data_IF_315745896184
#
_entry.id   IF_315745896184
#
_cell.length_a   1.000
_cell.length_b   1.000
_cell.length_c   1.000
_cell.angle_alpha   90.00
_cell.angle_beta   90.00
_cell.angle_gamma   90.00
#
_symmetry.space_group_name_H-M   'P 1'
#
loop_
_entity.id
_entity.type
_entity.pdbx_description
1 polymer ?
#
# COMPACT_ATOMS: atom_id res chain seq x y z
N UNK A 1 -18.54 6.83 6.08
CA UNK A 1 -18.02 7.00 5.20
C UNK A 1 -16.62 6.43 4.31
N UNK A 2 -16.48 4.43 4.21
CA UNK A 2 -15.70 3.93 4.27
C UNK A 2 -14.50 4.40 3.36
N UNK A 3 -12.98 4.03 3.50
CA UNK A 3 -12.52 4.48 2.53
C UNK A 3 -11.66 3.13 2.82
N UNK A 4 -10.81 3.25 0.92
CA UNK A 4 -10.49 1.66 0.69
C UNK A 4 -9.11 2.27 -0.53
N UNK A 5 -8.15 1.46 -0.26
CA UNK A 5 -7.18 1.04 -1.50
C UNK A 5 -7.28 0.41 -2.24
N UNK A 6 -7.25 0.88 -3.38
CA UNK A 6 -7.34 -0.45 -4.67
C UNK A 6 -5.93 -0.39 -4.83
N UNK A 7 -5.35 -1.76 -4.75
CA UNK A 7 -3.89 -2.04 -4.75
C UNK A 7 -4.06 -3.05 -6.53
N UNK A 8 -3.38 -2.38 -7.58
CA UNK A 8 -2.85 -2.84 -8.69
C UNK A 8 -1.70 -2.77 -9.29
N UNK A 9 -1.58 -3.31 -9.99
CA UNK A 9 0.21 -3.46 -10.46
C UNK A 9 0.51 -4.46 -11.50
N UNK A 10 1.66 -4.91 -11.76
CA UNK A 10 1.61 -5.94 -12.56
C UNK A 10 1.99 -7.27 -11.80
N UNK A 11 2.26 -8.47 -12.55
CA UNK A 11 2.72 -9.73 -11.62
C UNK A 11 3.98 -9.86 -11.28
N UNK A 12 4.04 -10.03 -9.98
CA UNK A 12 5.62 -9.70 -9.15
C UNK A 12 6.02 -8.77 -8.57
N UNK A 13 5.18 -7.20 -8.75
CA UNK A 13 5.34 -5.99 -8.32
C UNK A 13 4.87 -6.03 -6.55
N UNK A 14 4.90 -6.93 -6.03
CA UNK A 14 4.54 -6.75 -4.89
C UNK A 14 3.23 -6.75 -3.91
N UNK A 15 2.12 -6.63 -4.91
CA UNK A 15 0.60 -6.39 -4.00
C UNK A 15 0.38 -6.56 -3.11
N UNK A 16 0.05 -7.95 -3.00
CA UNK A 16 0.00 -8.38 -1.77
C UNK A 16 0.93 -8.78 -0.50
N UNK A 17 2.21 -8.19 -0.99
CA UNK A 17 3.38 -8.25 0.10
C UNK A 17 2.68 -6.68 0.78
N UNK A 18 2.46 -5.46 -0.24
CA UNK A 18 1.77 -4.22 0.26
C UNK A 18 0.79 -4.13 1.20
N UNK A 19 -0.29 -5.29 0.69
CA UNK A 19 -1.70 -5.41 1.64
C UNK A 19 -1.39 -6.07 3.24
N UNK A 20 -0.69 -6.92 3.02
CA UNK A 20 -0.08 -7.66 3.92
C UNK A 20 0.59 -6.74 5.31
N UNK A 21 1.62 -5.82 4.43
CA UNK A 21 2.63 -4.72 5.11
C UNK A 21 1.73 -3.41 5.49
N UNK A 22 0.73 -3.45 4.70
CA UNK A 22 -0.43 -2.71 5.25
C UNK A 22 -1.29 -2.72 6.63
N UNK A 23 -1.73 -3.82 6.17
CA UNK A 23 -2.25 -4.09 7.20
C UNK A 23 -1.52 -4.30 8.44
N UNK A 24 -0.55 -4.68 8.93
CA UNK A 24 0.24 -4.79 9.99
C UNK A 24 0.62 -3.08 10.52
N UNK A 25 1.16 -2.56 9.39
CA UNK A 25 1.26 -0.61 10.01
C UNK A 25 -0.53 -0.44 9.98
N UNK A 26 -0.97 -0.53 9.80
CA UNK A 26 -2.70 0.24 10.03
C UNK A 26 -2.79 -0.43 11.26
N UNK A 27 -2.51 -1.59 11.47
CA UNK A 27 -3.33 -2.02 12.84
C UNK A 27 -2.43 -1.43 14.01
N UNK A 28 -0.65 -1.15 13.80
CA UNK A 28 -0.69 -1.03 15.02
C UNK A 28 -0.39 0.66 15.16
N UNK A 29 -0.51 1.60 13.96
CA UNK A 29 -1.12 2.52 14.17
C UNK A 29 -2.65 2.83 15.07
N UNK A 30 -3.60 2.07 15.24
CA UNK A 30 -4.48 2.25 15.85
C UNK A 30 -5.46 2.11 14.99
N UNK A 31 -5.77 1.75 13.35
CA UNK A 31 -6.45 2.17 12.49
C UNK A 31 -6.91 0.39 12.23
N UNK A 32 -8.26 0.13 12.49
CA UNK A 32 -9.11 -1.14 11.96
C UNK A 32 -8.92 -1.05 10.39
N UNK A 33 -8.70 -2.14 9.97
CA UNK A 33 -8.62 -2.97 8.37
C UNK A 33 -8.85 -3.49 8.17
N UNK A 34 -9.93 -4.15 7.18
CA UNK A 34 -9.96 -5.10 6.49
C UNK A 34 -9.60 -5.46 5.54
N UNK A 35 -8.51 -6.47 4.69
CA UNK A 35 -8.10 -6.95 3.02
C UNK A 35 -9.51 -7.56 2.91
N UNK A 36 -9.81 -7.27 1.42
CA UNK A 36 -10.31 -8.03 0.69
C UNK A 36 -9.28 -8.80 -0.96
N UNK A 37 -9.36 -9.62 -0.71
CA UNK A 37 -8.98 -10.56 -1.73
C UNK A 37 -9.86 -10.88 -2.84
N UNK A 38 -9.13 -9.97 -4.00
CA UNK A 38 -9.94 -10.43 -5.80
C UNK A 38 -8.84 -10.95 -6.35
N UNK A 39 -8.12 -11.54 -6.01
CA UNK A 39 -7.28 -12.38 -6.77
C UNK A 39 -7.47 -14.20 -6.63
N UNK A 40 -8.26 -14.78 -7.63
CA UNK A 40 -8.71 -15.99 -7.40
C UNK A 40 -7.70 -17.12 -8.30
N UNK A 41 -6.12 -16.28 -8.09
CA UNK A 41 -4.97 -17.20 -8.70
C UNK A 41 -4.20 -17.54 -7.29
N UNK A 42 -4.34 -16.15 -6.19
CA UNK A 42 -3.83 -16.12 -5.17
C UNK A 42 -3.80 -17.25 -3.39
N UNK A 43 -3.42 -18.80 -4.01
CA UNK A 43 -3.74 -19.45 -2.87
C UNK A 43 -3.10 -19.75 -1.75
N UNK A 44 -2.43 -18.71 -1.21
CA UNK A 44 -1.80 -18.43 -0.27
C UNK A 44 -1.48 -17.09 0.37
N UNK A 45 -2.48 -16.35 1.14
CA UNK A 45 -2.44 -14.70 1.37
C UNK A 45 -2.01 -14.63 2.46
N UNK A 46 -0.62 -13.93 3.02
CA UNK A 46 0.22 -13.74 4.52
C UNK A 46 -0.94 -12.86 5.10
N UNK A 47 -2.14 -12.63 5.06
CA UNK A 47 -2.55 -11.63 5.84
C UNK A 47 -4.02 -12.39 6.31
N UNK A 48 -5.00 -12.13 6.96
CA UNK A 48 -6.57 -12.39 7.22
C UNK A 48 -7.35 -11.53 6.36
N UNK A 49 -7.81 -12.41 5.08
CA UNK A 49 -8.77 -12.01 3.85
C UNK A 49 -10.00 -12.16 5.00
N UNK A 50 -11.13 -10.93 4.90
CA UNK A 50 -12.03 -10.59 5.36
C UNK A 50 -13.03 -10.84 4.47
N UNK A 51 -13.04 -10.66 3.10
CA UNK A 51 -13.18 -11.38 1.94
C UNK A 51 -12.69 -11.93 1.05
N UNK A 52 -13.31 -12.81 0.30
CA UNK A 52 -12.26 -13.65 -0.14
C UNK A 52 -12.82 -14.14 -1.85
N UNK A 53 -12.79 -13.79 -2.73
CA UNK A 53 -13.31 -13.95 -4.44
C UNK A 53 -13.12 -15.44 -4.66
N UNK A 54 -11.98 -16.47 -4.00
CA UNK A 54 -12.30 -17.60 -3.92
C UNK A 54 -13.57 -18.69 -3.43
N UNK A 55 -14.07 -17.87 -2.28
CA UNK A 55 -15.34 -18.39 -1.86
C UNK A 55 -16.64 -18.24 -2.89
N UNK A 56 -15.99 -17.04 -3.00
CA UNK A 56 -17.67 -16.90 -4.51
C UNK A 56 -17.74 -17.61 -5.87
N UNK A 57 -15.96 -17.82 -6.69
CA UNK A 57 -15.76 -18.64 -7.39
C UNK A 57 -14.38 -19.54 -7.50
N UNK A 58 -14.04 -20.57 -7.62
CA UNK A 58 -12.58 -21.54 -7.43
C UNK A 58 -12.41 -21.43 -9.16
N UNK A 59 -10.88 -20.82 -9.35
CA UNK A 59 -10.36 -20.61 -10.47
C UNK A 59 -10.17 -22.04 -11.18
N UNK A 60 -9.95 -22.65 -10.67
CA UNK A 60 -9.92 -24.06 -11.00
C UNK A 60 -11.05 -25.14 -11.42
N UNK A 61 -12.10 -24.65 -11.49
CA UNK A 61 -13.22 -24.67 -11.22
C UNK A 61 -13.52 -24.46 -12.69
N UNK A 62 -13.55 -22.83 -12.84
CA UNK A 62 -13.84 -22.69 -13.99
C UNK A 62 -13.05 -23.00 -15.30
N UNK A 63 -11.68 -23.14 -15.16
CA UNK A 63 -10.61 -23.70 -16.28
C UNK A 63 -10.75 -24.89 -16.73
N UNK A 64 -11.70 -25.58 -15.33
CA UNK A 64 -12.16 -27.29 -16.19
C UNK A 64 -13.70 -26.87 -16.88
N UNK A 65 -14.77 -26.02 -16.30
CA UNK A 65 -15.55 -26.35 -17.25
C UNK A 65 -15.62 -25.15 -18.49
N UNK A 66 -14.88 -23.97 -18.60
CA UNK A 66 -15.16 -23.57 -19.17
C UNK A 66 -14.29 -24.08 -20.30
N UNK A 67 -13.16 -24.70 -20.32
CA UNK A 67 -11.78 -24.90 -20.99
C UNK A 67 -10.98 -23.52 -21.25
N UNK A 68 -11.16 -22.79 -20.06
CA UNK A 68 -9.96 -21.84 -20.44
C UNK A 68 -8.75 -21.88 -19.96
N UNK A 69 -7.87 -20.78 -20.20
CA UNK A 69 -6.46 -20.88 -19.89
C UNK A 69 -6.61 -19.99 -18.62
N UNK A 70 -5.46 -19.78 -17.56
CA UNK A 70 -5.31 -19.14 -16.35
C UNK A 70 -5.68 -17.78 -16.79
N UNK A 71 -5.42 -16.86 -17.19
CA UNK A 71 -5.67 -15.38 -17.65
C UNK A 71 -7.22 -15.49 -17.88
N UNK A 72 -7.68 -16.22 -18.98
CA UNK A 72 -9.04 -16.26 -19.25
C UNK A 72 -9.82 -17.05 -18.02
N UNK A 73 -9.52 -17.33 -16.99
CA UNK A 73 -10.21 -17.92 -15.79
C UNK A 73 -10.32 -16.60 -14.93
N UNK A 74 -8.98 -15.97 -14.94
CA UNK A 74 -9.24 -14.82 -14.18
C UNK A 74 -10.00 -13.94 -14.42
N UNK A 75 -10.12 -13.36 -15.70
CA UNK A 75 -11.36 -12.77 -15.79
C UNK A 75 -12.59 -13.14 -15.99
N UNK A 76 -12.73 -13.98 -16.20
CA UNK A 76 -14.09 -15.00 -16.31
C UNK A 76 -14.26 -14.83 -14.45
N UNK A 77 -13.61 -14.99 -13.38
CA UNK A 77 -14.20 -15.03 -11.97
C UNK A 77 -14.60 -13.49 -11.44
N UNK A 78 -13.62 -12.38 -12.68
CA UNK A 78 -14.11 -11.04 -12.43
C UNK A 78 -15.29 -10.39 -12.97
N UNK A 79 -16.02 -10.76 -14.04
CA UNK A 79 -17.17 -10.77 -14.53
C UNK A 79 -17.99 -11.56 -13.73
N UNK A 80 -17.65 -12.64 -13.21
CA UNK A 80 -18.86 -13.29 -12.15
C UNK A 80 -18.95 -12.04 -10.78
N UNK A 81 -17.43 -12.14 -10.66
CA UNK A 81 -18.18 -11.33 -9.35
C UNK A 81 -18.48 -9.72 -9.82
N UNK A 82 -18.38 -8.95 -10.96
CA UNK A 82 -19.23 -8.16 -11.36
C UNK A 82 -20.98 -8.21 -11.39
N UNK A 83 -20.94 -9.38 -12.29
CA UNK A 83 -22.77 -10.27 -12.21
C UNK A 83 -23.35 -10.42 -10.32
N UNK A 84 -22.64 -10.81 -9.52
CA UNK A 84 -22.87 -11.26 -8.09
C UNK A 84 -22.68 -10.08 -7.60
N UNK A 85 -22.78 -8.85 -7.17
CA UNK A 85 -21.95 -7.36 -6.79
C UNK A 85 -22.24 -7.36 -5.86
N UNK A 86 -23.43 -8.13 -5.88
CA UNK A 86 -24.37 -7.64 -4.34
C UNK A 86 -23.46 -8.93 -2.65
N UNK A 87 -22.69 -9.79 -3.38
CA UNK A 87 -22.24 -10.65 -2.81
C UNK A 87 -20.75 -9.80 -1.78
N UNK A 88 -20.50 -8.88 -2.83
CA UNK A 88 -19.10 -7.93 -2.06
C UNK A 88 -19.88 -7.01 -1.46
N UNK A 89 -21.20 -6.82 -1.78
CA UNK A 89 -21.47 -5.10 -0.90
C UNK A 89 -22.15 -6.28 0.21
N UNK A 90 -22.68 -6.94 0.59
CA UNK A 90 -22.85 -7.77 1.51
C UNK A 90 -22.07 -8.10 2.38
N UNK A 91 -20.96 -9.02 2.07
CA UNK A 91 -19.73 -8.88 2.55
C UNK A 91 -19.13 -7.37 3.14
N UNK A 92 -18.98 -6.48 2.60
CA UNK A 92 -18.57 -5.41 2.87
C UNK A 92 -19.05 -4.20 3.93
N UNK A 93 -20.69 -5.22 4.23
CA UNK A 93 -21.14 -4.08 4.95
C UNK A 93 -20.99 -4.96 6.93
N UNK A 94 -20.23 -5.83 7.31
CA UNK A 94 -19.68 -6.63 8.27
C UNK A 94 -18.70 -5.70 8.36
N UNK A 95 -17.60 -5.13 7.66
CA UNK A 95 -16.94 -4.62 8.46
C UNK A 95 -17.16 -2.99 7.84
N UNK A 96 -17.86 -2.08 7.48
CA UNK A 96 -18.69 -0.90 6.99
C UNK A 96 -17.16 0.22 7.66
N UNK A 97 -16.73 0.12 9.51
CA UNK A 97 -16.19 1.35 9.71
C UNK A 97 -14.51 0.83 9.40
N UNK A 98 -14.04 -0.17 8.42
CA UNK A 98 -12.96 -0.48 8.96
C UNK A 98 -12.20 0.57 7.35
N UNK A 99 -11.04 0.72 7.22
CA UNK A 99 -10.07 0.54 6.54
C UNK A 99 -10.45 -0.33 5.46
N UNK A 100 -10.59 -0.38 4.57
CA UNK A 100 -10.31 -1.85 3.23
C UNK A 100 -9.07 -1.63 2.12
N UNK A 101 -8.60 -2.17 2.19
CA UNK A 101 -7.38 -3.08 1.31
C UNK A 101 -7.79 -3.92 0.20
N UNK A 102 -8.36 -3.32 -1.12
CA UNK A 102 -8.34 -4.36 -1.97
C UNK A 102 -7.21 -5.02 -2.68
N UNK A 103 -6.83 -6.40 -2.80
CA UNK A 103 -5.72 -6.81 -3.60
C UNK A 103 -6.69 -7.48 -4.93
N UNK A 104 -6.10 -7.00 -5.66
CA UNK A 104 -6.39 -7.35 -7.57
C UNK A 104 -5.46 -8.35 -7.99
N UNK A 105 -6.38 -8.75 -8.97
CA UNK A 105 -5.41 -9.67 -9.76
C UNK A 105 -4.06 -9.31 -10.44
N UNK A 106 -3.00 -10.01 -10.55
CA UNK A 106 -1.69 -9.12 -11.03
C UNK A 106 -1.90 -8.89 -12.97
N UNK A 107 -2.54 -9.33 -13.38
CA UNK A 107 -3.01 -9.07 -14.80
C UNK A 107 -3.31 -8.01 -15.53
N UNK A 108 -2.38 -7.43 -16.21
CA UNK A 108 -2.12 -6.15 -16.48
C UNK A 108 -3.16 -5.50 -17.50
N UNK A 109 -3.77 -6.87 -17.79
CA UNK A 109 -5.16 -6.68 -19.06
C UNK A 109 -6.74 -5.96 -18.34
N UNK A 110 -6.38 -6.56 -17.15
CA UNK A 110 -7.39 -6.00 -16.72
C UNK A 110 -8.16 -4.83 -15.56
N UNK A 111 -6.76 -4.05 -16.28
CA UNK A 111 -7.17 -2.32 -15.71
C UNK A 111 -6.05 -1.56 -16.81
N UNK A 112 -5.92 -2.29 -18.01
CA UNK A 112 -5.82 -1.72 -19.42
C UNK A 112 -6.82 -1.66 -20.54
N UNK A 113 -7.38 -2.97 -20.48
CA UNK A 113 -7.97 -3.25 -21.65
C UNK A 113 -10.08 -3.78 -21.04
N UNK A 114 -10.28 -4.13 -19.85
CA UNK A 114 -11.23 -4.47 -19.23
C UNK A 114 -11.80 -3.92 -18.59
N UNK A 115 -13.74 -4.16 -18.82
CA UNK A 115 -14.07 -2.61 -17.95
C UNK A 115 -14.52 -3.62 -16.71
N UNK A 116 -14.81 -5.20 -16.16
CA UNK A 116 -15.32 -5.65 -15.33
C UNK A 116 -14.90 -5.11 -13.87
N UNK A 117 -13.33 -4.50 -13.70
CA UNK A 117 -12.67 -4.27 -12.71
C UNK A 117 -12.79 -2.84 -12.63
N UNK A 118 -12.75 -1.83 -13.30
CA UNK A 118 -13.39 -0.53 -13.52
C UNK A 118 -14.73 -0.55 -13.03
N UNK A 119 -15.49 -1.35 -13.14
CA UNK A 119 -17.12 -1.26 -13.37
C UNK A 119 -17.52 -1.59 -11.95
N UNK A 120 -16.87 -2.45 -11.49
CA UNK A 120 -16.78 -3.12 -9.37
C UNK A 120 -16.83 -2.07 -9.27
N UNK A 121 -15.55 -1.26 -9.20
CA UNK A 121 -15.61 0.12 -8.59
C UNK A 121 -16.03 1.23 -8.63
N UNK A 122 -16.61 1.22 -9.98
CA UNK A 122 -17.77 2.51 -9.88
C UNK A 122 -19.20 2.27 -9.43
N UNK A 123 -19.37 0.63 -8.87
CA UNK A 123 -20.33 0.03 -7.87
C UNK A 123 -20.16 0.52 -6.26
N UNK A 124 -19.20 0.21 -6.40
CA UNK A 124 -18.59 1.06 -4.97
C UNK A 124 -18.26 2.03 -4.72
N UNK A 125 -18.07 2.92 -5.76
CA UNK A 125 -17.98 4.33 -5.40
C UNK A 125 -19.60 5.18 -5.40
N UNK A 126 -20.36 4.54 -6.18
CA UNK A 126 -21.95 4.86 -5.69
C UNK A 126 -22.38 4.69 -4.67
N UNK A 127 -21.87 3.50 -3.97
CA UNK A 127 -22.20 2.94 -2.26
C UNK A 127 -21.99 3.97 -1.50
N UNK A 128 -21.02 4.82 -1.56
CA UNK A 128 -20.34 5.37 -0.86
C UNK A 128 -18.83 5.53 -0.31
N UNK A 129 -18.37 4.59 -1.34
CA UNK A 129 -16.52 4.70 -0.85
C UNK A 129 -15.69 5.82 -1.29
N UNK A 130 -14.87 6.14 -0.59
CA UNK A 130 -14.01 6.70 -1.10
C UNK A 130 -12.64 6.40 -1.60
N UNK A 131 -12.35 5.88 -2.98
CA UNK A 131 -11.02 4.87 -3.41
C UNK A 131 -10.14 5.75 -3.88
N UNK A 132 -8.51 5.10 -3.50
CA UNK A 132 -7.92 5.54 -4.29
C UNK A 132 -6.64 4.15 -4.80
N UNK A 133 -6.62 4.69 -6.42
CA UNK A 133 -5.94 3.32 -6.80
C UNK A 133 -4.47 3.26 -6.36
N UNK A 134 -4.07 2.60 -6.08
CA UNK A 134 -2.72 2.49 -5.84
C UNK A 134 -1.64 1.59 -6.71
N UNK A 135 -0.92 2.12 -7.53
CA UNK A 135 -0.49 1.06 -8.55
C UNK A 135 1.00 1.21 -8.60
N UNK A 136 0.93 -0.20 -7.93
CA UNK A 136 2.77 -0.48 -7.87
C UNK A 136 3.35 -1.63 -9.04
N UNK A 137 4.53 -0.71 -9.36
CA UNK A 137 5.27 -0.87 -10.35
C UNK A 137 6.71 -1.55 -9.60
N UNK A 138 7.35 -3.02 -10.23
CA UNK A 138 8.51 -2.98 -9.58
C UNK A 138 9.67 -2.27 -9.99
N UNK A 139 10.80 -1.72 -8.63
CA UNK A 139 11.90 -1.15 -9.35
C UNK A 139 12.81 -1.51 -10.38
N UNK A 140 12.71 -3.01 -10.66
CA UNK A 140 13.17 -3.49 -11.42
C UNK A 140 13.16 -3.08 -13.38
N UNK A 141 12.35 -2.32 -13.77
CA UNK A 141 12.10 -1.53 -14.57
C UNK A 141 12.92 -0.38 -14.76
N UNK A 142 13.44 -0.12 -13.76
CA UNK A 142 14.69 1.54 -13.60
C UNK A 142 15.90 1.02 -14.73
N UNK A 143 16.33 -0.62 -14.23
CA UNK A 143 17.12 -0.98 -14.79
C UNK A 143 17.92 -0.81 -16.42
N UNK A 144 16.55 -0.87 -16.96
CA UNK A 144 16.61 -0.67 -18.99
C UNK A 144 15.65 0.20 -19.17
N UNK A 145 15.81 1.38 -20.05
CA UNK A 145 15.16 2.62 -20.50
C UNK A 145 13.95 1.91 -21.34
N UNK A 146 14.36 0.45 -21.98
CA UNK A 146 12.84 0.39 -22.37
C UNK A 146 11.39 -0.24 -21.60
N UNK A 147 12.19 -0.65 -20.46
CA UNK A 147 11.53 -1.19 -19.46
C UNK A 147 10.40 -0.25 -18.87
N UNK A 148 11.06 0.86 -18.48
CA UNK A 148 11.10 1.86 -17.69
C UNK A 148 9.66 2.76 -18.49
N UNK A 149 10.21 3.12 -20.06
CA UNK A 149 8.91 3.69 -20.67
C UNK A 149 8.06 2.92 -20.97
N UNK A 150 8.11 1.52 -20.90
CA UNK A 150 7.10 0.68 -21.38
C UNK A 150 5.96 0.58 -19.74
N UNK A 151 6.39 1.02 -18.67
CA UNK A 151 6.19 1.16 -17.53
C UNK A 151 5.40 2.33 -17.48
N UNK A 152 6.21 3.59 -17.75
CA UNK A 152 5.31 4.75 -17.77
C UNK A 152 4.35 4.74 -18.54
N UNK A 153 4.08 4.38 -19.80
CA UNK A 153 3.02 4.08 -20.68
C UNK A 153 1.78 3.26 -19.98
N UNK A 154 2.50 2.31 -19.31
CA UNK A 154 1.21 1.02 -18.71
C UNK A 154 0.67 2.29 -17.47
N UNK A 155 1.11 3.01 -16.77
CA UNK A 155 1.01 3.35 -15.63
C UNK A 155 -0.25 4.69 -16.48
N UNK A 156 0.56 5.12 -17.43
CA UNK A 156 -0.55 6.81 -17.96
C UNK A 156 -1.74 5.96 -18.44
N UNK A 157 -2.05 4.32 -19.06
CA UNK A 157 -2.95 4.17 -19.54
C UNK A 157 -3.76 3.20 -18.21
N UNK A 158 -3.08 2.94 -17.43
CA UNK A 158 -4.25 2.65 -15.85
C UNK A 158 -4.85 3.73 -15.39
N UNK A 159 -4.03 4.97 -15.35
CA UNK A 159 -4.65 5.88 -14.90
C UNK A 159 -5.77 6.77 -15.49
N UNK A 160 -5.49 6.51 -17.05
CA UNK A 160 -6.96 6.82 -17.59
C UNK A 160 -8.23 6.25 -17.76
N UNK A 161 -7.96 4.60 -17.56
CA UNK A 161 -8.84 2.87 -17.62
C UNK A 161 -9.51 3.57 -16.16
N UNK A 162 -8.31 4.17 -14.67
CA UNK A 162 -9.28 4.09 -13.57
C UNK A 162 -10.15 4.78 -13.18
N UNK A 163 -9.95 6.08 -13.97
CA UNK A 163 -10.27 7.67 -13.62
C UNK A 163 -11.02 7.48 -12.41
N UNK A 164 -10.07 7.64 -11.52
CA UNK A 164 -9.97 8.20 -9.98
C UNK A 164 -8.92 8.37 -9.22
N UNK A 165 -8.49 8.93 -7.72
CA UNK A 165 -7.47 9.58 -7.72
C UNK A 165 -6.35 8.46 -7.65
N UNK A 166 -5.21 8.29 -8.19
CA UNK A 166 -4.50 7.23 -8.61
C UNK A 166 -2.47 7.82 -8.22
N UNK A 167 -2.23 7.16 -7.48
CA UNK A 167 -1.19 7.17 -7.23
C UNK A 167 -0.24 5.86 -7.52
N UNK A 168 0.87 6.13 -8.22
CA UNK A 168 1.96 5.30 -8.70
C UNK A 168 2.77 5.25 -7.91
N UNK A 169 3.31 3.80 -7.73
CA UNK A 169 4.54 3.68 -6.68
C UNK A 169 5.79 2.56 -7.10
N UNK A 170 6.94 2.83 -7.28
CA UNK A 170 8.28 2.31 -7.25
C UNK A 170 7.98 1.30 -6.31
N UNK A 171 7.73 -0.36 -6.27
CA UNK A 171 8.54 -1.07 -4.84
C UNK A 171 9.63 -2.10 -5.13
N UNK A 172 9.50 -2.23 -3.99
CA UNK A 172 11.53 -2.66 -3.84
C UNK A 172 12.43 -1.87 -4.17
N UNK A 173 12.14 -0.30 -3.59
CA UNK A 173 13.53 0.61 -3.66
C UNK A 173 14.71 -0.28 -3.11
N UNK A 174 14.18 -0.58 -2.45
CA UNK A 174 15.40 -1.27 -0.92
C UNK A 174 16.33 -1.91 -1.91
N UNK A 175 15.92 -2.38 -3.39
CA UNK A 175 16.94 -3.86 -4.30
C UNK A 175 17.40 -2.99 -5.16
N UNK A 176 17.02 -1.47 -5.53
CA UNK A 176 17.96 -0.98 -6.22
C UNK A 176 19.56 -0.75 -6.96
N UNK A 177 19.89 -0.52 -5.16
CA UNK A 177 21.15 -0.68 -4.94
C UNK A 177 22.02 -1.89 -5.50
N UNK A 178 21.26 -2.70 -5.47
CA UNK A 178 22.07 -4.10 -6.10
C UNK A 178 21.76 -4.20 -7.51
N UNK A 179 21.47 -3.75 -8.27
CA UNK A 179 20.92 -3.40 -9.44
C UNK A 179 22.50 -2.99 -10.34
N UNK A 180 22.57 -3.04 -11.95
CA UNK A 180 23.34 -2.05 -12.67
C UNK A 180 23.42 -0.27 -12.25
N UNK A 181 24.23 -0.04 -12.38
CA UNK A 181 24.32 1.09 -12.05
C UNK A 181 22.97 2.45 -13.17
N UNK A 182 22.54 2.52 -12.42
CA UNK A 182 20.84 3.64 -13.28
C UNK A 182 22.20 4.55 -14.50
N UNK A 183 21.07 4.58 -15.49
CA UNK A 183 21.68 5.74 -16.30
C UNK A 183 21.83 7.48 -15.86
N UNK A 184 20.68 7.56 -14.76
CA UNK A 184 19.95 8.61 -13.79
C UNK A 184 19.66 8.47 -12.62
N UNK A 185 19.62 9.94 -11.80
CA UNK A 185 19.30 9.91 -10.36
C UNK A 185 17.81 8.91 -10.50
N UNK A 186 17.44 9.21 -8.84
CA UNK A 186 16.41 7.97 -8.94
C UNK A 186 15.23 9.34 -8.86
N UNK A 187 15.53 10.45 -8.51
CA UNK A 187 14.42 11.77 -8.97
C UNK A 187 13.83 11.75 -10.33
N UNK A 188 14.65 11.71 -11.46
CA UNK A 188 14.47 11.61 -12.90
C UNK A 188 13.09 10.68 -13.28
N UNK A 189 13.57 9.66 -12.82
CA UNK A 189 12.45 8.36 -12.80
C UNK A 189 11.29 8.50 -11.86
N UNK A 190 11.22 9.42 -10.81
CA UNK A 190 10.19 9.55 -10.02
C UNK A 190 9.40 10.66 -10.27
N UNK A 191 10.16 11.67 -10.61
CA UNK A 191 9.10 12.62 -11.59
C UNK A 191 8.98 12.92 -12.59
N UNK A 192 9.48 11.57 -13.32
CA UNK A 192 9.07 11.38 -15.02
C UNK A 192 9.43 12.68 -15.90
N UNK A 193 10.77 13.29 -15.83
CA UNK A 193 11.39 14.09 -16.24
C UNK A 193 11.57 13.57 -17.83
N UNK A 194 11.94 15.13 -18.67
CA UNK A 194 12.14 14.69 -19.94
C UNK A 194 12.67 13.18 -20.65
N UNK A 195 11.92 12.53 -21.40
CA UNK A 195 12.41 11.44 -21.39
C UNK A 195 13.29 11.09 -22.42
N UNK A 196 13.20 12.15 -23.29
CA UNK A 196 14.08 12.50 -24.67
C UNK A 196 15.40 12.60 -24.11
N UNK A 197 15.71 12.13 -22.44
CA UNK A 197 17.54 12.27 -22.04
C UNK A 197 17.72 10.47 -22.36
N UNK A 198 16.28 9.77 -22.62
CA UNK A 198 16.73 8.33 -22.12
C UNK A 198 16.88 7.87 -23.56
N UNK A 199 16.80 8.75 -24.88
CA UNK A 199 16.83 8.23 -26.38
C UNK A 199 18.07 7.86 -26.90
N UNK A 200 19.33 8.64 -26.23
CA UNK A 200 20.73 7.79 -26.24
C UNK A 200 21.28 6.19 -25.58
N UNK A 201 20.44 6.22 -24.62
CA UNK A 201 20.26 5.39 -23.40
C UNK A 201 19.86 3.58 -24.31
N UNK A 202 18.36 4.37 -25.02
CA UNK A 202 17.64 3.47 -25.91
C UNK A 202 18.20 2.42 -26.71
N UNK A 203 19.36 3.24 -28.03
CA UNK A 203 19.73 2.73 -28.65
C UNK A 203 20.80 2.38 -28.62
N UNK A 204 21.42 2.34 -27.37
CA UNK A 204 22.42 1.75 -26.76
C UNK A 204 22.33 0.30 -26.25
N UNK A 205 20.82 0.20 -26.16
CA UNK A 205 20.36 -1.50 -26.10
C UNK A 205 19.91 -2.03 -27.01
N UNK A 206 19.58 -2.03 -28.14
CA UNK A 206 19.19 -2.76 -29.49
C UNK A 206 19.61 -1.92 -30.82
N UNK A 207 20.49 -2.92 -31.47
CA UNK A 207 20.71 -1.82 -33.02
C UNK A 207 19.17 -2.01 -33.77
N UNK A 208 18.02 -2.86 -33.47
CA UNK A 208 16.44 -2.31 -33.95
C UNK A 208 16.43 -0.90 -33.62
N UNK A 209 16.73 -0.68 -32.40
CA UNK A 209 15.68 1.01 -31.85
C UNK A 209 16.95 2.02 -32.28
N UNK A 210 17.92 1.80 -32.84
CA UNK A 210 18.78 2.62 -34.00
C UNK A 210 18.32 3.35 -35.32
N UNK A 211 17.08 2.60 -35.58
CA UNK A 211 16.50 3.38 -36.64
C UNK A 211 15.59 4.60 -36.65
N UNK A 212 15.95 5.87 -37.33
CA UNK A 212 15.10 6.96 -37.67
C UNK A 212 13.83 6.40 -37.24
N UNK A 213 13.45 5.76 -37.41
CA UNK A 213 11.83 5.17 -37.52
C UNK A 213 11.39 5.33 -35.88
N UNK A 214 12.55 4.71 -35.34
CA UNK A 214 11.98 4.23 -33.69
C UNK A 214 12.28 5.52 -32.78
N UNK A 215 13.34 6.04 -33.28
CA UNK A 215 13.55 7.83 -32.94
C UNK A 215 12.81 8.68 -32.62
N UNK A 216 11.70 8.77 -34.20
CA UNK A 216 10.68 9.48 -34.07
C UNK A 216 9.52 9.21 -33.20
N UNK A 217 9.32 7.72 -33.04
CA UNK A 217 8.14 7.22 -32.21
C UNK A 217 8.69 7.25 -30.79
N UNK A 218 10.44 6.90 -30.11
CA UNK A 218 10.08 7.40 -29.00
C UNK A 218 10.02 8.75 -28.41
N UNK A 219 10.55 9.58 -29.64
CA UNK A 219 10.37 10.87 -29.19
C UNK A 219 8.50 11.47 -29.58
N UNK A 220 7.51 10.62 -30.20
CA UNK A 220 6.36 11.33 -30.23
C UNK A 220 5.79 10.84 -28.58
N UNK A 221 5.86 9.14 -27.87
CA UNK A 221 5.89 9.19 -26.84
C UNK A 221 6.66 9.53 -25.56
N UNK A 222 7.46 9.83 -25.47
CA UNK A 222 8.08 11.65 -24.80
C UNK A 222 7.18 12.69 -24.56
N UNK A 223 7.36 13.37 -25.98
CA UNK A 223 6.02 14.49 -26.37
C UNK A 223 4.63 13.86 -25.72
N UNK A 224 4.44 12.72 -25.76
CA UNK A 224 2.89 13.02 -25.08
C UNK A 224 2.74 12.60 -23.87
N UNK A 225 3.60 11.78 -22.96
CA UNK A 225 3.90 11.86 -21.44
C UNK A 225 4.21 13.43 -20.90
N UNK A 226 5.18 13.75 -21.60
CA UNK A 226 5.51 14.99 -20.94
C UNK A 226 4.04 16.42 -21.10
N UNK A 227 3.36 16.11 -22.47
CA UNK A 227 2.07 16.99 -22.35
C UNK A 227 0.91 16.71 -21.53
N UNK A 228 1.53 15.17 -21.04
CA UNK A 228 -0.15 15.14 -19.80
C UNK A 228 0.76 15.80 -18.05
N UNK A 229 1.93 15.41 -18.24
CA UNK A 229 2.58 15.63 -16.98
C UNK A 229 1.77 14.80 -15.64
N UNK A 230 1.28 13.73 -16.44
CA UNK A 230 0.06 13.32 -15.20
C UNK A 230 0.82 12.28 -14.20
N UNK A 231 1.75 11.45 -14.74
CA UNK A 231 2.62 10.50 -14.15
C UNK A 231 3.47 10.83 -13.16
N UNK A 232 3.60 10.72 -12.04
CA UNK A 232 4.44 10.35 -11.29
C UNK A 232 4.94 9.25 -10.07
N UNK A 233 5.70 9.23 -9.69
CA UNK A 233 5.92 7.60 -8.71
C UNK A 233 6.20 8.43 -7.45
N UNK A 234 5.66 7.63 -6.54
CA UNK A 234 6.33 7.54 -5.20
C UNK A 234 7.09 6.18 -4.99
N UNK A 235 8.24 6.21 -4.02
CA UNK A 235 8.97 5.25 -3.67
C UNK A 235 8.52 4.12 -2.20
N UNK A 236 8.40 3.20 -2.75
CA UNK A 236 8.16 2.18 -1.52
C UNK A 236 9.22 1.11 -1.41
N UNK A 237 9.76 0.65 -0.04
CA UNK A 237 10.07 -0.42 0.57
C UNK A 237 8.66 -1.11 1.83
N UNK A 238 8.05 -2.15 1.51
CA UNK A 238 7.47 -2.26 2.57
C UNK A 238 8.08 -2.67 3.66
N UNK A 239 9.38 -2.89 4.13
CA UNK A 239 9.88 -2.98 5.51
C UNK A 239 10.70 -1.79 6.28
N UNK A 240 10.38 -0.66 5.69
CA UNK A 240 10.57 0.42 6.18
C UNK A 240 8.87 1.09 6.79
N UNK A 241 9.20 1.50 7.78
CA UNK A 241 8.43 2.00 8.00
C UNK A 241 7.74 3.18 7.90
N UNK A 242 8.96 4.62 8.09
CA UNK A 242 9.06 6.25 7.65
C UNK A 242 8.39 5.66 6.22
N UNK A 243 8.87 4.67 5.04
CA UNK A 243 8.85 4.59 3.72
C UNK A 243 6.84 4.42 3.24
N UNK A 244 6.47 3.09 4.55
CA UNK A 244 5.04 2.66 4.30
C UNK A 244 4.17 4.22 4.98
N UNK A 245 4.90 4.94 6.20
CA UNK A 245 3.94 5.86 7.07
C UNK A 245 3.33 7.27 5.92
N UNK A 246 4.75 7.45 4.97
CA UNK A 246 4.83 8.29 3.84
C UNK A 246 4.05 7.94 2.59
N UNK A 247 3.58 6.78 2.42
CA UNK A 247 3.24 6.42 1.69
C UNK A 247 1.52 6.75 1.71
N UNK A 248 1.34 6.18 3.17
CA UNK A 248 0.21 6.35 3.74
C UNK A 248 -0.57 7.73 3.73
N UNK A 249 0.16 8.61 4.30
CA UNK A 249 -0.23 10.45 4.19
C UNK A 249 -0.31 10.64 2.51
N UNK A 250 0.04 10.30 2.16
CA UNK A 250 0.16 10.38 0.51
C UNK A 250 -1.41 9.54 -0.33
N UNK A 251 -1.62 9.01 0.17
CA UNK A 251 -2.86 8.19 0.14
C UNK A 251 -4.09 8.56 0.74
N UNK A 252 -3.79 8.65 2.06
CA UNK A 252 -4.93 9.69 3.18
C UNK A 252 -5.23 10.83 2.12
N UNK A 253 -4.05 11.30 1.93
CA UNK A 253 -4.40 13.02 1.62
C UNK A 253 -5.20 12.91 0.07
N UNK A 254 -4.70 11.87 -1.05
CA UNK A 254 -5.76 11.28 -2.43
C UNK A 254 -6.67 11.32 -2.47
N UNK A 255 -7.14 9.92 -0.92
CA UNK A 255 -8.16 10.11 -0.60
C UNK A 255 -9.28 10.77 0.08
N UNK A 256 -8.71 12.14 1.10
CA UNK A 256 -9.54 12.88 1.79
C UNK A 256 -9.63 12.42 2.98
N UNK A 257 -8.74 11.32 3.14
CA UNK A 257 -8.86 10.59 5.01
C UNK A 257 -8.57 11.76 5.96
N UNK A 258 -7.86 12.43 5.76
CA UNK A 258 -6.81 13.67 6.51
C UNK A 258 -7.88 14.76 7.04
N UNK A 259 -9.09 14.62 5.86
CA UNK A 259 -9.73 15.37 6.21
C UNK A 259 -11.43 14.85 7.13
N UNK A 260 -11.42 13.36 7.33
CA UNK A 260 -12.43 12.96 7.95
C UNK A 260 -12.65 13.08 9.10
N UNK A 261 -13.66 12.65 9.81
CA UNK A 261 -14.31 12.39 11.72
C UNK A 261 -14.01 11.39 11.87
N UNK A 262 -13.15 10.33 11.04
CA UNK A 262 -12.60 9.10 11.99
C UNK A 262 -11.85 9.18 12.64
N UNK A 263 -11.06 7.82 13.54
CA UNK A 263 -9.60 9.04 15.05
C UNK A 263 -8.77 8.82 14.15
N UNK A 264 -8.44 10.33 14.88
CA UNK A 264 -7.05 10.52 14.42
C UNK A 264 -6.81 11.48 13.52
N UNK A 265 -7.64 11.85 12.55
CA UNK A 265 -7.64 12.30 11.23
C UNK A 265 -8.49 13.54 11.39
N UNK A 266 -9.03 14.16 12.14
CA UNK A 266 -9.84 15.71 12.21
C UNK A 266 -8.67 16.51 12.31
N UNK A 267 -7.76 17.15 11.39
CA UNK A 267 -6.69 18.01 11.19
C UNK A 267 -8.29 19.06 10.15
N UNK A 268 -7.61 20.56 10.67
CA UNK A 268 -7.90 21.42 9.87
C UNK A 268 -7.27 21.21 8.24
N UNK A 269 -8.14 21.81 7.30
CA UNK A 269 -7.12 22.18 6.29
C UNK A 269 -5.88 23.01 6.06
N UNK A 270 -5.96 23.64 6.74
CA UNK A 270 -4.46 24.28 6.94
C UNK A 270 -3.69 23.96 8.24
N UNK A 271 -3.91 23.09 9.44
CA UNK A 271 -2.75 21.79 9.42
C UNK A 271 -2.31 20.99 8.63
N UNK A 272 -3.09 20.33 8.12
CA UNK A 272 -2.84 19.50 7.03
C UNK A 272 -1.70 20.23 5.83
N UNK A 273 -2.06 21.32 5.69
CA UNK A 273 -1.02 21.92 4.59
C UNK A 273 0.11 22.61 5.46
N UNK A 274 -0.18 22.85 6.92
CA UNK A 274 1.35 23.15 7.45
C UNK A 274 2.40 21.70 7.69
N UNK A 275 1.91 20.80 7.93
CA UNK A 275 2.04 19.39 8.18
C UNK A 275 2.83 19.26 6.65
N UNK A 276 2.26 19.30 5.70
CA UNK A 276 3.02 19.18 4.22
C UNK A 276 4.02 19.98 3.94
N UNK A 277 4.20 21.34 4.45
CA UNK A 277 5.47 22.36 4.37
C UNK A 277 6.42 21.70 5.55
N UNK A 278 6.32 21.31 6.44
CA UNK A 278 7.15 20.70 7.65
C UNK A 278 7.61 19.02 7.20
N UNK A 279 6.86 18.34 6.33
CA UNK A 279 7.10 17.54 6.38
C UNK A 279 7.59 17.34 4.60
N UNK A 280 7.90 18.18 4.41
CA UNK A 280 8.58 18.67 2.94
C UNK A 280 10.22 19.23 3.20
N UNK A 281 9.96 19.38 3.84
CA UNK A 281 11.58 19.67 4.46
C UNK A 281 12.58 18.20 5.13
N UNK A 282 11.40 17.18 5.23
CA UNK A 282 12.34 15.86 5.16
C UNK A 282 12.12 15.06 3.80
N UNK A 283 12.10 15.61 2.34
CA UNK A 283 12.79 15.14 1.16
C UNK A 283 13.78 14.57 1.84
N UNK A 284 14.17 13.25 2.43
CA UNK A 284 15.41 12.95 2.51
C UNK A 284 15.29 12.34 0.53
N UNK A 285 16.85 12.62 0.12
CA UNK A 285 17.15 12.78 -1.21
C UNK A 285 17.10 11.07 -1.31
N UNK A 286 15.98 10.80 -2.51
CA UNK A 286 15.52 9.35 -2.39
C UNK A 286 16.87 8.92 -2.97
N UNK A 287 17.86 8.97 -3.88
CA UNK A 287 19.29 9.02 -3.84
C UNK A 287 20.05 8.58 -3.47
N UNK A 288 20.30 9.32 -2.30
CA UNK A 288 21.13 9.59 -0.80
C UNK A 288 20.64 7.70 -0.29
N UNK A 289 19.52 7.93 -0.03
CA UNK A 289 18.55 7.35 1.12
C UNK A 289 18.82 5.50 0.33
N UNK A 290 18.68 5.08 -0.51
CA UNK A 290 18.83 4.06 -1.56
C UNK A 290 19.76 3.69 -2.35
N UNK A 291 20.70 4.80 -2.61
CA UNK A 291 21.77 3.74 -3.60
C UNK A 291 22.86 4.30 -2.76
N UNK A 292 23.08 5.92 -2.43
CA UNK A 292 24.61 6.23 -2.35
C UNK A 292 25.21 5.82 -0.95
N UNK A 293 24.21 6.02 -0.08
CA UNK A 293 24.55 5.67 1.42
C UNK A 293 23.39 5.25 2.08
N UNK A 294 23.00 3.43 1.53
CA UNK A 294 21.87 2.82 2.03
C UNK A 294 22.27 2.01 3.10
N UNK A 295 23.85 1.49 2.87
CA UNK A 295 24.56 1.06 4.57
C UNK A 295 24.03 1.81 5.82
N UNK A 296 24.74 2.79 5.82
CA UNK A 296 24.47 4.23 6.35
C UNK A 296 23.22 4.26 6.82
N UNK A 297 22.20 4.72 6.46
CA UNK A 297 21.58 4.89 6.79
C UNK A 297 20.21 3.59 7.54
N UNK A 298 20.69 2.57 6.91
CA UNK A 298 20.12 1.51 7.33
C UNK A 298 20.85 0.71 8.61
N UNK A 299 22.07 1.04 8.96
CA UNK A 299 22.55 1.35 10.20
C UNK A 299 21.75 2.21 11.44
N UNK A 300 21.81 3.38 10.99
CA UNK A 300 21.29 4.81 11.79
C UNK A 300 19.73 4.09 12.26
N UNK A 301 19.27 3.62 11.22
CA UNK A 301 17.41 3.46 11.45
C UNK A 301 17.54 1.80 12.38
N UNK A 302 18.53 1.05 12.27
CA UNK A 302 18.80 0.14 13.37
C UNK A 302 19.11 0.73 14.84
N UNK A 303 19.68 0.91 14.93
CA UNK A 303 20.37 1.97 15.94
C UNK A 303 19.19 2.79 16.59
N UNK A 304 18.85 3.50 15.92
CA UNK A 304 17.81 4.34 16.52
C UNK A 304 16.61 3.14 17.14
N UNK A 305 16.36 1.93 16.37
CA UNK A 305 15.08 1.09 16.50
C UNK A 305 15.44 0.98 17.97
N UNK A 306 16.75 0.33 18.18
CA UNK A 306 17.05 -0.57 19.40
C UNK A 306 16.97 0.38 20.29
N UNK A 307 17.58 1.64 20.22
CA UNK A 307 17.21 2.77 21.18
C UNK A 307 16.01 2.92 21.75
N UNK A 308 14.78 3.21 20.79
CA UNK A 308 13.66 3.79 20.91
C UNK A 308 13.00 1.93 21.71
N UNK A 309 13.15 0.87 21.22
CA UNK A 309 12.68 -0.57 22.15
C UNK A 309 13.10 0.05 23.57
N UNK A 310 14.58 0.26 23.62
CA UNK A 310 15.29 0.29 24.69
C UNK A 310 14.43 1.15 25.76
N UNK A 311 14.22 2.68 24.87
CA UNK A 311 13.75 3.63 25.92
C UNK A 311 12.46 3.23 26.38
N UNK A 312 11.40 2.09 25.22
CA UNK A 312 10.04 1.61 25.74
C UNK A 312 10.58 0.32 26.70
N UNK A 313 10.97 -0.21 27.05
CA UNK A 313 11.37 -1.29 27.53
C UNK A 313 11.94 -0.75 29.56
N UNK A 314 12.63 0.45 28.96
CA UNK A 314 12.88 1.18 30.31
C UNK A 314 11.51 1.69 31.29
N UNK A 315 10.93 2.74 30.43
CA UNK A 315 9.55 2.97 30.57
C UNK A 315 8.58 1.88 30.58
N UNK A 316 8.46 0.81 30.22
CA UNK A 316 7.20 -0.32 31.23
C UNK A 316 7.75 -0.54 32.14
N UNK A 317 9.28 -0.82 32.77
CA UNK A 317 9.71 -1.26 33.38
C UNK A 317 9.50 0.10 34.76
N UNK A 318 9.55 1.13 34.43
CA UNK A 318 9.15 2.38 35.53
C UNK A 318 7.60 2.25 35.57
N UNK A 319 7.17 2.15 34.58
CA UNK A 319 5.52 1.73 35.08
C UNK A 319 5.10 0.76 35.73
N UNK A 320 6.19 -0.41 35.75
CA UNK A 320 5.68 -1.36 36.20
C UNK A 320 6.45 -1.39 38.01
N UNK A 321 7.16 -0.77 38.14
CA UNK A 321 7.52 0.16 39.82
C UNK A 321 7.15 0.93 40.02
N UNK A 322 5.78 1.80 39.18
CA UNK A 322 4.98 3.14 40.09
C UNK A 322 3.60 2.41 40.73
N UNK A 323 3.21 1.09 40.43
CA UNK A 323 2.38 1.31 41.10
C UNK A 323 2.64 -0.73 42.19
N UNK A 324 2.77 -0.10 43.62
CA UNK A 324 1.27 -0.76 44.19
C UNK A 324 0.75 0.56 44.92
N UNK A 325 -0.16 1.10 44.87
CA UNK A 325 -1.11 1.95 45.15
C UNK A 325 -1.65 1.39 46.90
N UNK A 326 -0.59 1.66 47.89
CA UNK A 326 -0.80 1.46 49.40
C UNK A 326 -2.50 2.07 49.52
N UNK A 327 -3.06 1.50 49.99
CA UNK A 327 -4.50 2.48 50.34
C UNK A 327 -4.00 3.38 51.46
N UNK A 328 -3.57 4.43 51.61
CA UNK A 328 -3.99 5.52 52.06
C UNK A 328 -5.02 5.46 52.99
N UNK A 329 -4.28 5.44 54.61
CA UNK A 329 -5.20 5.14 55.13
C UNK A 329 -6.00 6.49 55.58
N UNK A 330 -6.87 6.87 54.79
CA UNK A 330 -7.35 8.11 55.52
C UNK A 330 -8.59 7.98 56.61
N UNK A 331 -8.04 8.20 57.74
CA UNK A 331 -8.98 7.62 58.88
C UNK A 331 -10.81 8.72 58.50
N UNK A 332 -11.48 8.15 58.27
CA UNK A 332 -13.18 8.75 58.18
C UNK A 332 -13.77 8.85 59.00
N UNK A 333 -14.05 9.66 60.32
CA UNK A 333 -13.95 9.81 61.68
C UNK A 333 -15.66 8.90 61.98
N UNK A 334 -16.33 8.82 60.78
CA UNK A 334 -18.18 7.99 60.89
C UNK A 334 -18.03 6.66 61.15
N UNK A 335 -17.04 5.65 60.38
CA UNK A 335 -17.43 4.41 60.04
C UNK A 335 -16.46 3.49 60.98
N UNK A 336 -16.78 2.93 62.23
CA UNK A 336 -15.71 2.04 62.87
C UNK A 336 -15.34 0.81 62.20
N UNK A 337 -14.32 0.40 63.19
CA UNK A 337 -13.40 -1.21 62.04
C UNK A 337 -14.06 -2.25 61.92
N UNK A 338 -14.03 -2.66 60.14
CA UNK A 338 -14.59 -3.97 60.19
C UNK A 338 -13.66 -4.06 59.61
N UNK A 339 -12.45 -5.83 60.13
CA UNK A 339 -11.56 -6.83 59.55
C UNK A 339 -12.26 -7.49 58.68
N UNK A 340 -12.40 -7.71 57.29
CA UNK A 340 -12.63 -9.02 56.53
C UNK A 340 -12.05 -9.95 56.69
N UNK A 341 -12.94 -11.35 56.77
CA UNK A 341 -12.27 -12.68 56.92
C UNK A 341 -11.37 -13.28 55.91
N UNK A 342 -10.07 -13.78 56.31
CA UNK A 342 -9.28 -14.52 55.60
C UNK A 342 -9.82 -16.11 55.27
N UNK A 343 -11.25 -16.00 54.48
CA UNK A 343 -10.76 -17.85 53.50
C UNK A 343 -12.21 -18.08 52.97
N UNK A 344 -12.66 -17.44 51.73
CA UNK A 344 -13.69 -17.86 51.11
C UNK A 344 -12.76 -18.81 49.43
N UNK A 345 -12.99 -20.07 49.54
CA UNK A 345 -11.99 -20.86 48.75
C UNK A 345 -12.69 -20.97 47.24
N UNK A 346 -11.87 -20.59 46.49
CA UNK A 346 -11.85 -20.87 44.98
C UNK A 346 -10.72 -21.62 44.70
N UNK A 347 -10.02 -22.82 44.38
CA UNK A 347 -8.87 -23.62 43.55
C UNK A 347 -9.07 -23.57 42.19
N UNK A 348 -8.61 -22.99 41.44
CA UNK A 348 -8.37 -23.09 39.89
C UNK A 348 -7.56 -24.31 39.41
N UNK A 349 -7.69 -25.12 39.27
CA UNK A 349 -6.99 -26.42 38.58
C UNK A 349 -6.61 -26.18 37.13
N UNK A 350 -5.64 -25.85 36.67
CA UNK A 350 -4.89 -26.00 34.94
C UNK A 350 -4.43 -27.53 34.91
N UNK A 351 -5.48 -27.73 33.75
CA UNK A 351 -5.53 -28.77 32.87
C UNK A 351 -4.30 -28.71 31.91
N UNK A 352 -3.33 -29.84 31.67
CA UNK A 352 -2.41 -30.15 30.93
C UNK A 352 -3.10 -30.66 29.50
#
# INVERSE_FOLDING_TARGET
MPFAQLVVGSPGSGKSTYCDGMHQFLGAIGRACSVVNLDPANDHTNYPAALDIRNLVKLEEIMKDDKLGPNGGILYALEELEHNFEWLEEGLKEFSEDYVLFDCPGQVELYTHHNSLRNIFYKLQKIGYRLVCVHLSDSFCLTQPSLYVSNVLLSLRAMIQMDMPHINILSKIDKVSEYDELPFNLDYYTDVDDLTYLTPHLESESPALRSEKFGKLNEAIANLIESYGLVRYEVLAVENKKSMMHILRVIDRAGGYVFGGAEGANDTVWAVAMRSESSMLEVQDIQERWIDQKAEYDQMEREAEEEQARIQEEQAMELDQSEPFAPAGGMDPDFGDMTVPKDSGIKVVRKK
#
